data_IF_318775268375
#
_entry.id   IF_318775268375
#
_cell.length_a   1.000
_cell.length_b   1.000
_cell.length_c   1.000
_cell.angle_alpha   90.00
_cell.angle_beta   90.00
_cell.angle_gamma   90.00
#
_symmetry.space_group_name_H-M   'P 1'
#
loop_
_entity.id
_entity.type
_entity.pdbx_description
1 polymer ?
#
# COMPACT_ATOMS: atom_id res chain seq x y z
N UNK A 1 -78.65 -18.63 -18.71
CA UNK A 1 -77.21 -18.65 -19.47
C UNK A 1 -76.28 -18.35 -18.27
N UNK A 2 -75.18 -18.99 -17.81
CA UNK A 2 -73.98 -19.09 -16.81
C UNK A 2 -73.09 -18.57 -17.19
N UNK A 3 -72.43 -17.63 -17.45
CA UNK A 3 -71.16 -17.26 -18.06
C UNK A 3 -69.80 -17.61 -16.70
N UNK A 4 -69.22 -18.58 -17.00
CA UNK A 4 -67.82 -19.23 -16.18
C UNK A 4 -66.75 -18.09 -16.53
N UNK A 5 -66.30 -16.98 -16.01
CA UNK A 5 -65.07 -16.49 -16.25
C UNK A 5 -63.35 -16.91 -15.76
N UNK A 6 -63.15 -17.57 -16.27
CA UNK A 6 -61.45 -18.21 -16.71
C UNK A 6 -60.80 -17.22 -15.65
N UNK A 7 -60.14 -17.02 -14.95
CA UNK A 7 -59.21 -16.47 -14.19
C UNK A 7 -57.78 -17.02 -14.58
N UNK A 8 -56.96 -16.34 -15.76
CA UNK A 8 -55.76 -16.99 -16.03
C UNK A 8 -54.76 -15.65 -15.39
N UNK A 9 -53.84 -16.99 -14.09
CA UNK A 9 -52.87 -16.59 -13.08
C UNK A 9 -51.96 -16.53 -13.84
N UNK A 10 -51.19 -15.28 -14.20
CA UNK A 10 -49.87 -14.91 -14.76
C UNK A 10 -48.64 -15.53 -13.68
N UNK A 11 -47.97 -16.51 -13.69
CA UNK A 11 -46.58 -16.70 -12.39
C UNK A 11 -45.60 -15.99 -12.71
N UNK A 12 -45.54 -14.62 -12.47
CA UNK A 12 -43.97 -13.69 -12.82
C UNK A 12 -42.78 -14.59 -12.39
N UNK A 13 -42.05 -15.09 -12.89
CA UNK A 13 -40.88 -15.49 -12.19
C UNK A 13 -39.51 -14.72 -12.55
N UNK A 14 -39.90 -13.99 -11.47
CA UNK A 14 -38.41 -12.87 -11.19
C UNK A 14 -37.27 -13.99 -10.68
N UNK A 15 -36.29 -13.87 -11.86
CA UNK A 15 -34.90 -14.31 -12.22
C UNK A 15 -34.26 -13.40 -11.02
N UNK A 16 -34.06 -13.74 -9.94
CA UNK A 16 -32.86 -13.06 -9.08
C UNK A 16 -31.40 -13.37 -9.58
N UNK A 17 -30.51 -12.62 -10.88
CA UNK A 17 -29.25 -12.46 -10.81
C UNK A 17 -28.45 -12.35 -9.78
N UNK A 18 -27.57 -13.63 -9.63
CA UNK A 18 -26.72 -12.93 -8.62
C UNK A 18 -25.47 -12.15 -9.61
N UNK A 19 -25.54 -10.74 -9.12
CA UNK A 19 -24.68 -9.63 -9.51
C UNK A 19 -23.40 -9.69 -9.06
N UNK A 20 -22.02 -10.89 -9.77
CA UNK A 20 -21.01 -11.11 -8.94
C UNK A 20 -20.47 -9.77 -9.32
N UNK A 21 -19.62 -8.96 -8.07
CA UNK A 21 -18.74 -7.92 -7.85
C UNK A 21 -17.67 -8.06 -8.64
N UNK A 22 -16.98 -7.24 -9.25
CA UNK A 22 -15.60 -6.84 -9.74
C UNK A 22 -14.32 -7.27 -8.14
N UNK A 23 -13.88 -8.38 -8.45
CA UNK A 23 -12.51 -8.62 -7.38
C UNK A 23 -11.85 -6.77 -7.42
N UNK A 24 -11.65 -7.55 -5.70
CA UNK A 24 -10.88 -6.03 -5.54
C UNK A 24 -9.30 -5.99 -6.14
N UNK A 25 -8.87 -4.57 -6.27
CA UNK A 25 -7.73 -4.67 -7.02
C UNK A 25 -6.50 -5.09 -6.11
N UNK A 26 -5.51 -5.80 -6.20
CA UNK A 26 -4.30 -6.43 -5.95
C UNK A 26 -3.25 -6.13 -6.31
N UNK A 27 -2.09 -6.06 -5.67
CA UNK A 27 -0.80 -5.93 -5.83
C UNK A 27 0.14 -6.48 -5.05
N UNK A 28 1.49 -6.84 -4.98
CA UNK A 28 2.52 -6.72 -4.13
C UNK A 28 3.68 -6.28 -4.67
N UNK A 29 4.64 -6.35 -3.31
CA UNK A 29 5.92 -5.77 -3.14
C UNK A 29 7.07 -7.06 -2.13
N UNK A 30 8.00 -7.77 -2.84
CA UNK A 30 8.78 -8.02 -2.58
C UNK A 30 10.36 -7.26 -2.18
N UNK A 31 10.16 -7.53 -0.62
CA UNK A 31 11.51 -6.52 -0.39
C UNK A 31 12.70 -6.90 -0.33
N UNK A 32 13.70 -7.07 -1.03
CA UNK A 32 15.16 -6.98 -0.93
C UNK A 32 15.98 -6.01 -0.30
N UNK A 33 17.26 -6.87 0.42
CA UNK A 33 17.40 -6.13 1.28
C UNK A 33 18.75 -4.77 0.39
N UNK A 34 19.01 -4.00 1.18
CA UNK A 34 20.13 -2.54 0.74
C UNK A 34 20.73 -2.08 1.69
N UNK A 35 21.69 -1.58 1.20
CA UNK A 35 22.47 -0.55 2.26
C UNK A 35 23.76 -1.72 3.23
N UNK A 36 23.87 -2.75 2.81
CA UNK A 36 24.52 -4.14 2.90
C UNK A 36 23.36 -4.27 4.24
N UNK A 37 21.95 -4.20 4.55
CA UNK A 37 21.60 -4.71 5.28
C UNK A 37 20.99 -6.30 5.76
N UNK A 38 20.26 -6.89 6.17
CA UNK A 38 20.01 -8.11 6.13
C UNK A 38 18.15 -8.01 6.31
N UNK A 39 17.79 -6.53 5.48
CA UNK A 39 16.00 -6.30 5.97
C UNK A 39 15.48 -6.76 4.73
N UNK A 40 14.35 -8.23 5.04
CA UNK A 40 13.34 -8.65 3.50
C UNK A 40 12.21 -8.26 4.30
N UNK A 41 11.44 -8.61 3.35
CA UNK A 41 10.10 -9.09 3.44
C UNK A 41 9.03 -8.77 2.28
N UNK A 42 7.59 -9.06 2.64
CA UNK A 42 6.30 -9.01 1.19
C UNK A 42 5.42 -8.04 2.00
N UNK A 43 4.97 -7.39 0.85
CA UNK A 43 3.60 -6.39 1.27
C UNK A 43 3.05 -6.83 0.00
N UNK A 44 1.94 -6.97 0.85
CA UNK A 44 0.50 -7.92 0.11
C UNK A 44 -0.39 -6.23 -0.21
N UNK A 45 -0.70 -5.77 -1.36
CA UNK A 45 -1.73 -4.79 -1.11
C UNK A 45 -3.13 -5.09 -1.46
N UNK A 46 -4.44 -5.08 -1.36
CA UNK A 46 -5.38 -4.70 -1.82
C UNK A 46 -6.62 -3.40 -1.51
N UNK A 47 -6.90 -3.18 -2.42
CA UNK A 47 -8.05 -2.36 -2.71
C UNK A 47 -9.29 -1.85 -2.50
N UNK A 48 -9.88 -1.84 -1.13
CA UNK A 48 -11.08 -1.97 -0.60
C UNK A 48 -11.91 -0.30 -0.56
N UNK A 49 -13.01 0.27 -1.13
CA UNK A 49 -13.63 1.45 -1.38
C UNK A 49 -12.38 2.77 -1.32
N UNK A 50 -11.45 2.95 -2.36
CA UNK A 50 -10.49 3.68 -2.54
C UNK A 50 -9.70 3.99 -1.25
N UNK A 51 -9.35 2.63 -0.23
CA UNK A 51 -8.41 2.81 0.82
C UNK A 51 -7.47 1.66 0.56
N UNK A 52 -6.45 2.02 0.02
CA UNK A 52 -5.10 0.76 0.19
C UNK A 52 -4.78 -0.12 1.43
N UNK A 53 -5.08 -1.10 1.75
CA UNK A 53 -4.72 -1.82 2.21
C UNK A 53 -3.23 -2.26 2.05
N UNK A 54 -2.45 -2.07 3.02
CA UNK A 54 -0.91 -2.66 3.00
C UNK A 54 -0.59 -3.96 4.40
N UNK A 55 -0.90 -5.12 4.03
CA UNK A 55 0.09 -6.24 4.56
C UNK A 55 1.23 -6.38 4.75
N UNK A 56 2.20 -5.71 5.51
CA UNK A 56 3.60 -5.75 5.70
C UNK A 56 3.88 -6.95 6.53
N UNK A 57 4.92 -7.67 6.09
CA UNK A 57 5.53 -8.39 6.78
C UNK A 57 6.88 -8.21 6.33
N UNK A 58 7.62 -8.01 7.41
CA UNK A 58 8.99 -7.63 7.43
C UNK A 58 9.94 -8.73 8.54
N UNK A 59 11.28 -8.67 8.41
CA UNK A 59 12.74 -9.97 9.04
C UNK A 59 13.77 -8.69 8.75
N UNK A 60 14.88 -8.78 9.69
CA UNK A 60 15.96 -8.78 9.69
C UNK A 60 15.89 -7.39 10.31
N UNK A 61 15.07 -6.41 10.89
CA UNK A 61 15.21 -5.69 11.79
C UNK A 61 15.96 -5.41 13.68
N UNK A 62 15.99 -4.81 13.76
CA UNK A 62 16.68 -4.61 15.27
C UNK A 62 15.59 -4.82 16.25
N UNK A 63 15.66 -5.81 17.35
CA UNK A 63 14.66 -6.23 18.05
C UNK A 63 13.63 -4.60 18.99
N UNK A 64 13.10 -4.59 18.15
CA UNK A 64 11.80 -3.28 19.02
C UNK A 64 12.25 -1.92 18.77
N UNK A 65 12.78 -1.88 17.37
CA UNK A 65 13.10 -0.90 16.42
C UNK A 65 12.09 -0.03 15.65
N UNK A 66 11.78 0.92 15.46
CA UNK A 66 10.84 1.56 14.37
C UNK A 66 11.70 2.31 13.70
N UNK A 67 11.13 2.25 12.30
CA UNK A 67 11.44 2.41 11.04
C UNK A 67 10.60 3.05 9.72
N UNK A 68 10.75 4.18 9.21
CA UNK A 68 10.54 4.57 8.27
C UNK A 68 9.62 4.03 7.05
N UNK A 69 8.38 3.76 6.73
CA UNK A 69 8.16 2.99 5.47
C UNK A 69 7.38 3.83 4.73
N UNK A 70 7.73 3.97 3.55
CA UNK A 70 7.43 4.81 2.49
C UNK A 70 7.30 4.36 1.35
N UNK A 71 6.26 5.06 -0.03
CA UNK A 71 6.18 4.84 -1.06
C UNK A 71 7.16 5.76 -1.82
N UNK A 72 8.24 5.43 -2.52
CA UNK A 72 8.96 6.00 -3.34
C UNK A 72 8.39 6.24 -4.89
N UNK A 73 8.74 7.27 -5.81
CA UNK A 73 8.10 7.57 -7.38
C UNK A 73 8.47 6.66 -8.47
N UNK A 74 9.83 6.61 -8.06
CA UNK A 74 10.60 5.39 -9.18
C UNK A 74 10.17 3.74 -8.80
N UNK A 75 9.88 2.87 -9.27
CA UNK A 75 10.08 2.07 -9.53
C UNK A 75 10.87 0.91 -9.70
N UNK A 76 12.33 1.40 -9.04
CA UNK A 76 13.79 1.07 -9.77
C UNK A 76 14.50 1.07 -8.06
N UNK A 77 14.76 -0.51 -7.97
CA UNK A 77 15.87 -0.53 -6.79
C UNK A 77 16.74 -1.00 -7.09
N UNK A 78 17.23 -1.03 -8.11
CA UNK A 78 18.59 -1.39 -8.48
C UNK A 78 19.95 -0.90 -7.84
N UNK A 79 19.87 0.40 -7.62
CA UNK A 79 20.91 0.93 -6.87
C UNK A 79 21.10 0.09 -5.56
N UNK A 80 22.46 -0.19 -4.98
CA UNK A 80 22.96 -0.97 -3.62
C UNK A 80 22.76 0.13 -2.20
N UNK A 81 22.28 1.15 -2.42
CA UNK A 81 21.62 2.06 -1.31
C UNK A 81 19.95 2.58 -1.42
N UNK A 82 19.33 2.07 -3.02
CA UNK A 82 18.63 2.31 -3.63
C UNK A 82 17.91 3.46 -3.70
N UNK A 83 19.02 4.45 -3.72
CA UNK A 83 18.99 5.89 -4.24
C UNK A 83 18.02 5.70 -5.81
N UNK A 84 18.32 4.84 -6.22
CA UNK A 84 16.86 4.56 -7.45
C UNK A 84 16.05 4.73 -7.55
N UNK A 85 15.11 4.22 -6.48
CA UNK A 85 13.52 4.83 -6.04
C UNK A 85 13.48 5.93 -5.92
N UNK A 86 14.32 7.08 -6.73
CA UNK A 86 13.93 8.40 -5.84
C UNK A 86 13.85 9.21 -4.71
N UNK A 87 13.04 10.04 -4.55
CA UNK A 87 12.05 10.87 -3.75
C UNK A 87 10.98 9.97 -2.78
N UNK A 88 9.99 10.41 -2.19
CA UNK A 88 8.96 9.68 -1.86
C UNK A 88 8.10 10.00 -2.91
N UNK A 89 6.92 9.16 -3.20
CA UNK A 89 5.82 9.93 -4.18
C UNK A 89 4.88 10.93 -3.79
N UNK A 90 5.02 11.97 -4.22
CA UNK A 90 4.65 13.05 -4.11
C UNK A 90 4.18 14.09 -5.00
N UNK A 91 3.08 13.34 -5.53
CA UNK A 91 2.17 14.29 -6.59
C UNK A 91 1.29 15.35 -6.67
N UNK A 92 1.34 16.04 -5.66
CA UNK A 92 1.10 17.42 -5.31
C UNK A 92 1.95 18.11 -4.62
N UNK A 93 3.21 17.97 -4.73
CA UNK A 93 4.34 18.83 -4.56
C UNK A 93 4.45 19.63 -2.89
N UNK A 94 3.11 19.02 -1.96
CA UNK A 94 3.48 19.50 -0.73
C UNK A 94 4.39 18.51 0.18
N UNK A 95 4.53 19.34 1.51
CA UNK A 95 5.71 19.41 2.26
C UNK A 95 5.30 17.73 2.84
N UNK A 96 6.23 16.96 3.16
CA UNK A 96 6.39 15.93 4.13
C UNK A 96 5.79 16.04 5.65
N UNK A 97 5.06 15.08 5.71
CA UNK A 97 4.40 15.20 7.26
C UNK A 97 3.36 13.77 7.50
N UNK A 98 2.98 13.52 8.54
CA UNK A 98 2.27 12.50 9.57
C UNK A 98 1.39 11.58 8.03
N UNK A 99 1.07 10.82 8.00
CA UNK A 99 -0.05 10.00 7.37
C UNK A 99 -1.50 10.26 7.88
N UNK A 100 -2.28 10.59 7.09
CA UNK A 100 -3.55 11.03 7.43
C UNK A 100 -3.54 12.54 8.15
N UNK A 101 -2.62 13.33 8.39
CA UNK A 101 -2.75 14.64 8.59
C UNK A 101 -2.15 15.47 7.86
N UNK A 102 -2.86 16.52 7.08
CA UNK A 102 -2.36 17.11 6.28
C UNK A 102 -0.96 18.44 6.97
N UNK A 103 -0.31 19.23 5.80
CA UNK A 103 0.65 18.39 4.45
C UNK A 103 1.34 16.75 4.85
N UNK A 104 1.20 16.31 3.93
CA UNK A 104 2.02 14.45 3.79
C UNK A 104 2.16 14.44 2.18
N UNK A 105 3.05 13.83 2.16
CA UNK A 105 3.35 13.33 0.63
C UNK A 105 2.25 11.99 0.37
N UNK A 106 1.29 11.44 -0.59
CA UNK A 106 1.17 10.24 -0.75
C UNK A 106 1.67 8.94 -0.32
N UNK A 107 3.12 8.97 -0.31
CA UNK A 107 4.04 7.82 -0.06
C UNK A 107 4.22 8.25 0.69
N UNK A 108 4.03 8.84 1.76
CA UNK A 108 4.21 8.74 3.59
C UNK A 108 2.98 8.00 4.10
N UNK A 109 3.43 6.87 4.48
CA UNK A 109 3.05 5.62 5.15
C UNK A 109 3.31 5.36 6.35
N UNK A 110 4.20 6.43 6.90
CA UNK A 110 4.94 6.51 8.69
C UNK A 110 5.78 5.56 8.92
N UNK A 111 5.56 5.41 10.34
CA UNK A 111 7.01 4.09 10.37
C UNK A 111 6.08 2.23 10.60
N UNK A 112 6.95 1.75 10.43
CA UNK A 112 6.81 0.04 11.51
C UNK A 112 7.34 -0.37 12.12
N UNK A 113 6.91 -0.75 13.12
CA UNK A 113 7.64 -1.13 14.99
C UNK A 113 7.42 -2.81 14.43
N UNK A 114 9.22 -2.41 14.79
CA UNK A 114 9.59 -4.53 14.79
C UNK A 114 9.35 -5.00 16.44
N UNK A 115 8.81 -6.28 16.27
CA UNK A 115 8.80 -7.15 17.45
C UNK A 115 10.18 -6.82 17.91
N UNK A 116 10.37 -8.08 19.28
CA UNK A 116 11.40 -8.56 20.16
C UNK A 116 12.32 -9.82 19.00
N UNK A 117 11.93 -10.40 17.73
CA UNK A 117 11.93 -11.13 17.12
C UNK A 117 12.83 -9.68 16.23
N UNK A 118 13.14 -8.96 15.95
CA UNK A 118 12.97 -8.26 14.92
C UNK A 118 12.10 -8.00 13.34
N UNK A 119 10.62 -8.72 13.30
CA UNK A 119 9.79 -9.01 12.51
C UNK A 119 9.19 -7.81 12.79
N UNK A 120 8.01 -7.35 11.72
CA UNK A 120 6.82 -6.63 11.45
C UNK A 120 5.79 -7.96 11.00
N UNK A 121 4.95 -7.80 11.34
CA UNK A 121 3.35 -8.16 11.01
C UNK A 121 2.15 -7.34 11.22
N UNK A 122 1.99 -6.56 10.51
CA UNK A 122 0.78 -5.31 10.62
C UNK A 122 0.49 -5.10 9.33
N UNK A 123 -0.75 -4.44 9.61
CA UNK A 123 -1.62 -3.93 8.67
C UNK A 123 -1.26 -2.22 8.22
N UNK A 124 -1.28 -1.59 7.08
CA UNK A 124 -1.34 -0.47 7.37
C UNK A 124 -2.21 -0.13 6.15
N UNK A 125 -3.26 1.54 6.25
CA UNK A 125 -4.10 1.88 5.29
C UNK A 125 -3.56 2.84 4.72
N UNK A 126 -3.08 2.89 3.30
CA UNK A 126 -2.86 3.79 2.78
C UNK A 126 -3.41 4.67 1.88
N UNK A 127 -4.00 6.23 2.79
CA UNK A 127 -4.90 7.00 1.69
C UNK A 127 -4.29 7.97 0.84
N UNK A 128 -4.70 8.75 0.02
CA UNK A 128 -4.72 9.38 -1.00
C UNK A 128 -3.73 8.48 -2.04
N UNK A 129 -3.87 7.08 -2.14
CA UNK A 129 -3.14 6.63 -3.26
C UNK A 129 -4.09 5.21 -3.91
N UNK A 130 -4.32 4.40 -4.95
CA UNK A 130 -4.69 3.29 -5.73
C UNK A 130 -3.64 2.45 -6.18
N UNK A 131 -4.26 1.28 -6.79
CA UNK A 131 -3.63 0.09 -7.47
C UNK A 131 -4.17 0.05 -8.57
N UNK A 132 -4.95 0.98 -9.26
CA UNK A 132 -6.09 1.66 -9.86
C UNK A 132 -5.03 2.57 -11.46
N UNK A 133 -5.23 2.35 -12.33
CA UNK A 133 -4.06 3.37 -13.55
C UNK A 133 -4.80 4.95 -13.40
N UNK A 134 -3.71 5.36 -13.05
CA UNK A 134 -3.57 6.65 -13.06
C UNK A 134 -2.75 7.62 -12.52
N UNK A 135 -2.72 9.08 -12.18
CA UNK A 135 -1.51 9.97 -11.57
C UNK A 135 -1.43 9.39 -9.52
N UNK A 136 -2.77 9.24 -8.95
CA UNK A 136 -2.35 8.46 -8.03
C UNK A 136 -1.91 6.67 -8.22
N UNK A 137 -1.61 6.16 -8.90
CA UNK A 137 -1.48 4.84 -8.92
C UNK A 137 -0.10 5.00 -8.07
N UNK A 138 0.26 3.98 -7.20
CA UNK A 138 1.13 3.02 -7.05
C UNK A 138 2.00 1.62 -7.29
N UNK A 139 0.98 1.22 -8.60
CA UNK A 139 1.73 0.41 -9.01
C UNK A 139 2.75 0.70 -9.87
N UNK A 140 4.22 0.15 -10.12
CA UNK A 140 5.23 0.52 -11.01
C UNK A 140 5.86 1.68 -10.15
N UNK A 141 5.50 1.76 -8.87
CA UNK A 141 6.55 2.42 -7.82
C UNK A 141 7.24 1.80 -7.07
N UNK A 142 7.92 2.09 -5.86
CA UNK A 142 8.86 1.14 -5.15
C UNK A 142 8.75 1.44 -3.50
N UNK A 143 8.06 0.75 -2.37
CA UNK A 143 8.15 0.41 -1.46
C UNK A 143 9.74 0.76 -0.76
N UNK A 144 10.05 1.30 0.68
CA UNK A 144 11.34 1.38 1.20
C UNK A 144 11.06 1.32 2.64
N UNK A 145 11.81 0.93 2.94
CA UNK A 145 12.04 0.36 4.37
C UNK A 145 13.31 1.53 4.72
N UNK A 146 13.80 2.30 5.69
CA UNK A 146 14.33 3.31 6.30
C UNK A 146 15.08 2.16 7.82
N UNK A 147 16.38 2.51 8.19
CA UNK A 147 17.17 2.66 8.85
C UNK A 147 16.46 2.84 10.54
N UNK A 148 16.17 4.18 10.26
CA UNK A 148 15.60 5.22 11.67
C UNK A 148 13.58 5.51 11.47
N UNK A 149 13.75 5.89 12.13
CA UNK A 149 12.08 6.08 12.45
C UNK A 149 11.82 7.57 11.42
N UNK A 150 10.52 7.69 11.61
CA UNK A 150 10.33 9.14 10.72
C UNK A 150 9.86 9.82 12.16
N UNK A 151 10.41 11.04 11.89
CA UNK A 151 10.16 11.97 12.65
C UNK A 151 8.99 12.82 12.28
N UNK A 152 8.23 12.24 11.49
CA UNK A 152 6.85 13.48 10.36
C UNK A 152 7.23 14.75 10.17
N UNK A 153 8.46 15.45 10.81
CA UNK A 153 8.95 16.81 10.30
C UNK A 153 9.71 17.33 9.73
N UNK A 154 10.88 16.68 9.36
CA UNK A 154 12.27 17.17 9.06
C UNK A 154 11.71 16.75 7.32
N UNK A 155 12.22 17.98 6.43
CA UNK A 155 12.27 17.88 4.77
C UNK A 155 13.33 17.24 4.45
N UNK A 156 13.22 16.55 3.20
CA UNK A 156 12.10 16.16 2.74
C UNK A 156 11.34 14.99 2.94
N UNK A 157 12.24 14.06 4.15
CA UNK A 157 11.67 12.45 3.98
C UNK A 157 11.82 12.12 5.64
N UNK A 158 11.21 13.07 7.24
CA UNK A 158 11.11 12.47 8.11
C UNK A 158 12.15 12.10 8.51
N UNK A 159 14.05 12.87 8.24
CA UNK A 159 14.70 12.16 8.72
C UNK A 159 15.22 10.53 8.89
N UNK A 160 14.76 9.31 8.20
CA UNK A 160 14.43 8.50 8.33
C UNK A 160 15.59 7.57 8.21
N UNK A 161 17.01 8.04 7.40
CA UNK A 161 17.43 7.72 7.66
C UNK A 161 18.33 6.83 5.96
N UNK A 162 19.02 5.99 6.31
CA UNK A 162 19.50 4.97 4.81
C UNK A 162 18.30 4.33 4.58
N UNK A 163 17.72 3.58 3.37
CA UNK A 163 16.91 2.95 2.87
C UNK A 163 18.04 1.29 3.22
N UNK A 164 17.18 0.40 3.64
CA UNK A 164 17.71 -0.75 4.29
C UNK A 164 16.92 -1.93 3.72
N UNK A 165 15.69 -1.66 3.20
CA UNK A 165 15.06 -2.68 2.48
C UNK A 165 14.39 -1.90 0.73
N UNK A 166 14.04 -2.39 -0.45
CA UNK A 166 13.74 -1.53 -0.95
C UNK A 166 12.31 -2.80 -2.07
N UNK A 167 11.46 -2.57 -2.66
CA UNK A 167 10.71 -3.32 -3.69
C UNK A 167 9.80 -2.93 -4.73
N UNK A 168 9.59 -3.32 -5.77
CA UNK A 168 8.77 -2.71 -6.82
C UNK A 168 7.22 -3.30 -6.13
N UNK A 169 6.45 -2.42 -6.36
CA UNK A 169 4.94 -2.94 -6.90
C UNK A 169 4.70 -3.29 -7.80
N UNK A 170 4.25 -4.06 -8.26
CA UNK A 170 3.84 -5.26 -8.85
C UNK A 170 2.01 -5.46 -9.15
N UNK A 171 1.78 -5.40 -10.15
CA UNK A 171 0.05 -6.14 -9.78
C UNK A 171 0.40 -7.28 -10.51
N UNK A 172 -0.69 -7.92 -9.88
CA UNK A 172 -0.40 -10.14 -10.71
C UNK A 172 -0.74 -10.41 -12.21
#
# INVERSE_FOLDING_TARGET
MRQTLFAVAFASCTLAGCVTLPPEPTASSTLESRSASNVVGHVALTEHKSVVHARVDLQGLAPGSEHGFHIHDKGDCSAPDASSAGGHFNPAGVAHGRAGSAPHHAGDAGSVLANAKGEVHTELLLDGVTLASGPLSIVGRSLVVHRDRDDYSSQPAGNAGPRVACGVIVAP
#
